data_IF_879566634673
#
_entry.id   IF_879566634673
#
_cell.length_a   1.000
_cell.length_b   1.000
_cell.length_c   1.000
_cell.angle_alpha   90.00
_cell.angle_beta   90.00
_cell.angle_gamma   90.00
#
_symmetry.space_group_name_H-M   'P 1'
#
loop_
_entity.id
_entity.type
_entity.pdbx_description
1 polymer ?
#
# COMPACT_ATOMS: atom_id res chain seq x y z
N UNK A 1 -22.94 -6.93 47.08
CA UNK A 1 -21.45 -6.99 45.95
C UNK A 1 -21.98 -5.02 45.64
N UNK A 2 -20.94 -4.17 45.05
CA UNK A 2 -20.77 -2.77 44.41
C UNK A 2 -20.62 -2.88 43.68
N UNK A 3 -21.57 -1.86 43.26
CA UNK A 3 -21.65 -1.41 41.29
C UNK A 3 -20.36 -1.05 40.68
N UNK A 4 -19.53 -1.05 41.45
CA UNK A 4 -17.86 -0.77 41.85
C UNK A 4 -16.94 -1.67 41.07
N UNK A 5 -17.61 -3.11 42.08
CA UNK A 5 -17.00 -4.38 41.72
C UNK A 5 -17.56 -4.99 40.62
N UNK A 6 -18.67 -4.55 40.06
CA UNK A 6 -19.75 -5.40 38.60
C UNK A 6 -18.66 -4.30 37.76
N UNK A 7 -18.34 -2.49 37.72
CA UNK A 7 -17.52 -2.28 36.45
C UNK A 7 -16.17 -2.73 36.48
N UNK A 8 -15.40 -3.04 37.41
CA UNK A 8 -13.80 -3.21 37.70
C UNK A 8 -13.49 -4.94 36.85
N UNK A 9 -14.79 -5.65 37.23
CA UNK A 9 -14.48 -7.13 36.62
C UNK A 9 -15.52 -7.10 34.92
N UNK A 10 -15.78 -6.10 34.20
CA UNK A 10 -16.30 -5.82 33.26
C UNK A 10 -14.92 -5.04 32.66
N UNK A 11 -14.67 -4.17 32.89
CA UNK A 11 -13.25 -3.90 32.41
C UNK A 11 -11.81 -4.35 31.99
N UNK A 12 -12.10 -5.47 33.13
CA UNK A 12 -11.15 -6.35 33.41
C UNK A 12 -11.36 -7.46 32.08
N UNK A 13 -12.37 -8.07 31.96
CA UNK A 13 -12.97 -8.96 31.40
C UNK A 13 -12.91 -8.61 30.03
N UNK A 14 -13.25 -7.07 29.48
CA UNK A 14 -12.94 -6.48 28.22
C UNK A 14 -11.03 -6.55 28.11
N UNK A 15 -10.38 -6.23 28.84
CA UNK A 15 -9.56 -5.89 28.75
C UNK A 15 -8.15 -7.14 28.41
N UNK A 16 -8.88 -8.09 29.01
CA UNK A 16 -8.75 -9.89 28.23
C UNK A 16 -8.85 -10.28 27.32
N UNK A 17 -10.15 -9.93 26.84
CA UNK A 17 -10.72 -10.26 25.75
C UNK A 17 -9.60 -9.38 24.38
N UNK A 18 -9.69 -7.69 24.58
CA UNK A 18 -8.85 -6.92 23.77
C UNK A 18 -7.10 -7.23 23.64
N UNK A 19 -6.70 -7.63 24.80
CA UNK A 19 -5.27 -8.52 24.94
C UNK A 19 -5.10 -9.83 24.59
N UNK A 20 -6.05 -10.57 23.96
CA UNK A 20 -5.47 -11.54 23.51
C UNK A 20 -5.59 -11.84 22.00
N UNK A 21 -5.40 -10.49 21.11
CA UNK A 21 -4.75 -10.52 19.76
C UNK A 21 -3.41 -9.97 19.68
N UNK A 22 -2.39 -10.28 20.07
CA UNK A 22 -1.43 -10.00 20.25
C UNK A 22 -0.80 -11.34 18.78
N UNK A 23 -1.33 -11.10 18.06
CA UNK A 23 -0.52 -11.37 16.30
C UNK A 23 0.48 -11.01 16.07
N UNK A 24 1.51 -11.60 16.37
CA UNK A 24 2.33 -11.05 15.51
C UNK A 24 2.05 -11.17 13.71
N UNK A 25 2.10 -10.49 13.23
CA UNK A 25 1.65 -10.20 12.55
C UNK A 25 2.87 -10.64 11.81
N UNK A 26 2.76 -11.59 10.81
CA UNK A 26 4.14 -12.37 9.76
C UNK A 26 4.55 -11.17 9.05
N UNK A 27 5.95 -10.44 8.84
CA UNK A 27 5.88 -9.07 7.75
C UNK A 27 7.30 -9.91 6.96
N UNK A 28 7.03 -9.79 6.03
CA UNK A 28 7.89 -9.75 5.09
C UNK A 28 9.47 -9.72 5.61
N UNK A 29 9.99 -9.11 6.35
CA UNK A 29 11.64 -9.34 7.42
C UNK A 29 11.64 -10.28 8.09
N UNK A 30 10.87 -10.82 8.26
CA UNK A 30 10.47 -12.73 8.74
C UNK A 30 11.21 -13.29 7.86
N UNK A 31 10.51 -13.47 6.52
CA UNK A 31 10.59 -14.40 5.41
C UNK A 31 11.67 -14.27 4.90
N UNK A 32 11.92 -12.56 4.40
CA UNK A 32 13.21 -12.55 3.49
C UNK A 32 13.57 -10.77 3.96
N UNK A 33 14.65 -10.58 4.48
CA UNK A 33 15.12 -9.11 4.74
C UNK A 33 15.84 -8.68 3.34
N UNK A 34 16.22 -9.12 2.33
CA UNK A 34 16.23 -8.37 1.36
C UNK A 34 15.39 -7.81 0.30
N UNK A 35 14.12 -8.70 0.36
CA UNK A 35 12.92 -8.32 0.05
C UNK A 35 12.03 -7.54 0.83
N UNK A 36 12.60 -7.12 2.15
CA UNK A 36 12.03 -6.17 2.76
C UNK A 36 12.12 -5.06 2.51
N UNK A 37 13.55 -4.54 1.92
CA UNK A 37 14.31 -3.46 2.02
C UNK A 37 14.06 -3.33 0.82
N UNK A 38 13.67 -3.74 -0.30
CA UNK A 38 13.33 -3.40 -1.42
C UNK A 38 12.03 -3.22 -1.70
N UNK A 39 10.45 -3.81 -0.82
CA UNK A 39 9.87 -3.14 -1.11
C UNK A 39 9.54 -2.03 0.01
N UNK A 40 10.31 -1.60 0.70
CA UNK A 40 10.22 -0.34 1.78
C UNK A 40 10.77 0.97 0.79
N UNK A 41 12.01 0.31 -0.21
CA UNK A 41 12.22 1.49 -1.11
C UNK A 41 11.13 1.42 -2.19
N UNK A 42 10.87 0.46 -2.93
CA UNK A 42 9.41 0.70 -3.89
C UNK A 42 8.42 1.63 -3.18
N UNK A 43 7.93 0.97 -1.90
CA UNK A 43 6.78 1.81 -0.84
C UNK A 43 7.08 3.60 -0.95
N UNK A 44 8.40 3.95 -0.43
CA UNK A 44 8.88 5.38 -0.69
C UNK A 44 8.84 5.95 -2.11
N UNK A 45 9.26 5.49 -3.17
CA UNK A 45 9.03 6.06 -4.01
C UNK A 45 7.70 6.11 -5.05
N UNK A 46 7.10 5.25 -4.74
CA UNK A 46 5.94 5.14 -4.86
C UNK A 46 5.15 6.17 -4.24
N UNK A 47 5.21 6.36 -2.83
CA UNK A 47 4.51 8.04 -2.20
C UNK A 47 4.80 9.40 -3.06
N UNK A 48 6.71 9.30 -3.50
CA UNK A 48 7.04 10.26 -3.70
C UNK A 48 6.46 10.67 -5.45
N UNK A 49 6.26 9.87 -6.13
CA UNK A 49 5.32 9.85 -7.61
C UNK A 49 4.16 9.89 -7.58
N UNK A 50 3.41 9.47 -6.44
CA UNK A 50 1.66 10.06 -6.31
C UNK A 50 1.46 11.35 -6.05
N UNK A 51 2.54 11.90 -5.21
CA UNK A 51 2.15 13.29 -5.13
C UNK A 51 2.75 13.94 -6.21
N UNK A 52 3.79 13.23 -6.89
CA UNK A 52 3.77 14.14 -7.88
C UNK A 52 2.98 13.91 -9.16
N UNK A 53 2.05 12.91 -8.75
CA UNK A 53 1.06 12.54 -10.15
C UNK A 53 -0.33 13.74 -9.44
N UNK A 54 -0.30 13.78 -7.95
CA UNK A 54 -1.31 15.03 -7.87
C UNK A 54 -1.04 16.20 -7.96
N UNK A 55 -0.08 16.70 -8.44
CA UNK A 55 0.02 17.94 -9.03
C UNK A 55 -0.48 17.98 -9.97
N UNK A 56 -1.11 16.77 -11.08
CA UNK A 56 -1.85 17.18 -12.30
C UNK A 56 -2.90 17.18 -12.11
N UNK A 57 -3.81 16.65 -10.53
CA UNK A 57 -4.91 16.30 -10.72
C UNK A 57 -5.74 17.38 -11.50
N UNK A 58 -5.50 18.84 -10.98
CA UNK A 58 -6.54 19.74 -11.67
C UNK A 58 -6.51 20.25 -12.63
N UNK A 59 -4.92 19.28 -13.33
CA UNK A 59 -4.88 19.75 -15.29
C UNK A 59 -5.91 18.77 -15.64
N UNK A 60 -6.11 17.50 -15.66
CA UNK A 60 -6.69 16.54 -16.19
C UNK A 60 -7.47 15.50 -14.84
N UNK A 61 -8.30 15.90 -14.37
CA UNK A 61 -9.11 15.56 -13.25
C UNK A 61 -9.49 13.67 -13.71
N UNK A 62 -10.17 13.45 -14.94
CA UNK A 62 -10.09 12.34 -15.93
C UNK A 62 -9.23 11.60 -15.78
N UNK A 63 -8.07 11.81 -16.03
CA UNK A 63 -6.91 11.40 -16.57
C UNK A 63 -5.81 11.24 -15.09
N UNK A 64 -6.46 11.85 -14.18
CA UNK A 64 -5.73 11.67 -13.25
C UNK A 64 -6.78 10.29 -12.36
N UNK A 65 -7.67 10.18 -12.22
CA UNK A 65 -8.84 9.21 -11.58
C UNK A 65 -8.20 8.21 -12.30
N UNK A 66 -8.04 8.03 -13.63
CA UNK A 66 -7.97 6.47 -14.56
C UNK A 66 -6.88 5.94 -13.82
N UNK A 67 -5.90 6.78 -13.48
CA UNK A 67 -4.29 5.96 -13.49
C UNK A 67 -4.50 5.48 -11.61
N UNK A 68 -5.14 6.71 -10.39
CA UNK A 68 -5.19 5.87 -9.16
C UNK A 68 -6.29 5.11 -9.13
N UNK A 69 -7.14 4.72 -9.73
CA UNK A 69 -8.12 3.36 -10.18
C UNK A 69 -6.99 1.92 -10.56
N UNK A 70 -6.13 1.96 -11.77
CA UNK A 70 -5.46 1.08 -11.56
C UNK A 70 -4.48 1.08 -10.66
N UNK A 71 -3.96 2.01 -10.23
CA UNK A 71 -3.42 2.08 -8.86
C UNK A 71 -3.89 1.06 -7.56
N UNK A 72 -4.88 1.99 -7.57
CA UNK A 72 -6.13 1.09 -6.47
C UNK A 72 -5.96 -0.59 -6.33
N UNK A 73 -6.26 -0.83 -7.79
CA UNK A 73 -5.98 -2.54 -8.08
C UNK A 73 -5.07 -2.85 -7.84
N UNK A 74 -4.15 -2.35 -7.93
CA UNK A 74 -2.26 -3.41 -7.34
C UNK A 74 -2.18 -2.82 -6.12
N UNK A 75 -3.01 -1.88 -4.94
CA UNK A 75 -3.00 -2.05 -3.96
C UNK A 75 -4.01 -3.16 -3.32
N UNK A 76 -4.73 -3.22 -3.70
CA UNK A 76 -5.87 -4.20 -3.19
C UNK A 76 -5.19 -6.10 -3.38
N UNK A 77 -4.67 -5.74 -4.63
CA UNK A 77 -3.69 -7.05 -4.79
C UNK A 77 -2.94 -7.19 -3.58
N UNK A 78 -1.92 -6.28 -3.29
CA UNK A 78 -1.06 -6.34 -2.13
C UNK A 78 -1.31 -6.41 -1.02
N UNK A 79 -2.96 -5.83 -0.49
CA UNK A 79 -3.07 -6.27 0.59
C UNK A 79 -3.45 -7.61 0.67
N UNK A 80 -4.13 -8.35 0.13
CA UNK A 80 -4.59 -9.65 -0.39
C UNK A 80 -3.43 -10.36 -0.25
N UNK A 81 -2.23 -10.45 -0.94
CA UNK A 81 -0.67 -10.84 -0.62
C UNK A 81 -0.43 -10.90 0.61
N UNK A 82 -0.50 -9.90 1.28
CA UNK A 82 -0.33 -9.39 3.10
C UNK A 82 -1.17 -10.35 3.67
N UNK A 83 -2.97 -10.50 3.50
CA UNK A 83 -3.45 -11.40 4.45
C UNK A 83 -3.22 -13.05 4.18
N UNK A 84 -2.48 -13.16 2.87
CA UNK A 84 -2.51 -14.70 2.35
C UNK A 84 -1.27 -15.09 3.18
N UNK A 85 0.23 -14.06 3.56
CA UNK A 85 1.21 -14.29 3.82
C UNK A 85 1.41 -15.43 5.27
N UNK A 86 0.48 -15.07 6.37
CA UNK A 86 0.35 -15.56 7.01
C UNK A 86 -0.09 -17.23 7.35
N UNK A 87 -0.55 -17.41 6.56
CA UNK A 87 -1.67 -19.01 6.18
C UNK A 87 -1.26 -19.82 4.87
N UNK A 88 -0.38 -18.93 3.83
CA UNK A 88 0.33 -20.00 2.96
C UNK A 88 1.64 -20.68 3.23
N UNK A 89 1.94 -22.03 3.04
CA UNK A 89 2.66 -22.88 3.13
C UNK A 89 4.03 -21.95 2.44
N UNK A 90 4.07 -21.22 1.49
CA UNK A 90 4.99 -21.11 0.69
C UNK A 90 5.46 -19.53 0.72
N UNK A 91 5.48 -19.18 1.71
CA UNK A 91 5.64 -17.34 1.87
C UNK A 91 6.72 -17.39 0.87
N UNK A 92 7.74 -17.45 0.60
CA UNK A 92 8.56 -17.11 0.09
C UNK A 92 8.04 -16.29 -1.38
N UNK A 93 7.44 -17.19 -1.80
CA UNK A 93 6.20 -17.11 -2.94
C UNK A 93 5.82 -15.68 -2.79
N UNK A 94 4.98 -15.95 -1.74
CA UNK A 94 4.01 -14.88 -1.79
C UNK A 94 4.67 -13.40 -1.44
N UNK A 95 6.20 -13.51 -0.68
CA UNK A 95 6.94 -12.27 -0.18
C UNK A 95 7.46 -11.75 -2.19
N UNK A 96 7.54 -12.89 -2.79
CA UNK A 96 7.90 -12.55 -3.64
C UNK A 96 7.08 -11.54 -5.09
N UNK A 97 5.99 -12.09 -4.86
CA UNK A 97 4.67 -11.47 -5.17
C UNK A 97 4.18 -10.01 -5.09
N UNK A 98 4.75 -9.71 -3.63
CA UNK A 98 4.19 -8.75 -2.40
C UNK A 98 5.14 -7.75 -3.21
N UNK A 99 6.72 -7.74 -3.01
CA UNK A 99 7.84 -7.21 -4.00
C UNK A 99 7.31 -6.42 -5.33
N UNK A 100 7.10 -7.72 -5.93
CA UNK A 100 6.77 -7.51 -7.44
C UNK A 100 5.41 -6.63 -7.77
N UNK A 101 4.22 -6.66 -6.83
CA UNK A 101 3.44 -5.96 -7.18
C UNK A 101 3.71 -4.58 -6.52
N UNK A 102 4.54 -4.05 -6.07
CA UNK A 102 5.24 -3.06 -5.63
C UNK A 102 6.15 -2.41 -7.00
N UNK A 103 6.95 -3.07 -7.48
CA UNK A 103 7.50 -2.56 -8.86
C UNK A 103 6.11 -2.61 -9.73
N UNK A 104 5.39 -2.82 -9.99
CA UNK A 104 4.89 -2.92 -10.91
C UNK A 104 4.10 -1.85 -10.78
N UNK A 105 3.51 -1.28 -9.46
CA UNK A 105 2.94 0.39 -8.69
C UNK A 105 3.89 1.41 -9.10
N UNK A 106 5.19 1.15 -8.94
CA UNK A 106 6.49 1.95 -9.54
C UNK A 106 6.45 2.06 -10.73
N UNK A 107 6.62 1.23 -11.66
CA UNK A 107 6.27 1.27 -12.81
C UNK A 107 5.70 1.79 -13.64
N UNK A 108 4.41 1.75 -13.65
CA UNK A 108 3.21 2.55 -13.64
C UNK A 108 3.09 3.77 -13.55
N UNK A 109 3.29 4.45 -12.51
CA UNK A 109 3.56 5.59 -12.57
C UNK A 109 4.81 6.15 -12.72
N UNK A 110 5.69 5.87 -12.63
CA UNK A 110 6.87 6.25 -14.12
C UNK A 110 6.29 6.78 -15.22
N UNK A 111 6.03 5.38 -16.02
CA UNK A 111 4.94 5.62 -17.35
C UNK A 111 4.39 6.48 -17.43
N UNK A 112 3.05 6.78 -16.25
CA UNK A 112 2.24 7.88 -16.32
C UNK A 112 2.57 9.31 -16.13
N UNK A 113 3.60 9.51 -15.45
CA UNK A 113 4.41 10.91 -14.99
C UNK A 113 5.04 11.26 -16.23
N UNK A 114 5.79 9.93 -16.71
CA UNK A 114 5.71 10.17 -18.48
C UNK A 114 5.05 10.64 -19.61
N UNK A 115 4.31 10.27 -19.10
CA UNK A 115 2.96 10.66 -20.36
C UNK A 115 2.21 12.15 -20.45
N UNK A 116 2.73 11.94 -19.19
CA UNK A 116 2.03 13.69 -18.72
C UNK A 116 3.02 14.45 -18.86
N UNK A 117 4.55 14.68 -18.62
CA UNK A 117 5.35 15.50 -19.47
C UNK A 117 4.84 15.76 -20.35
N UNK A 118 5.46 14.66 -21.21
CA UNK A 118 5.44 14.57 -22.92
C UNK A 118 4.33 15.26 -23.57
N UNK A 119 2.78 15.35 -22.76
CA UNK A 119 1.62 15.93 -23.44
C UNK A 119 1.53 17.29 -22.80
N UNK A 120 2.34 17.70 -22.13
CA UNK A 120 2.44 19.39 -21.24
C UNK A 120 3.28 19.57 -22.07
N UNK A 121 4.45 19.24 -22.52
CA UNK A 121 5.77 19.97 -23.11
C UNK A 121 5.27 20.35 -24.77
N UNK A 122 4.30 19.39 -25.24
CA UNK A 122 3.71 19.68 -26.58
C UNK A 122 2.63 20.65 -26.51
N UNK A 123 1.97 20.79 -25.74
CA UNK A 123 1.30 21.71 -25.33
C UNK A 123 1.94 22.99 -25.79
N UNK A 124 2.73 23.31 -24.81
CA UNK A 124 3.65 24.69 -24.29
C UNK A 124 4.27 24.90 -25.84
N UNK A 125 4.75 23.99 -26.52
CA UNK A 125 5.55 24.11 -27.86
C UNK A 125 5.13 24.62 -28.74
N UNK A 126 3.57 24.08 -28.99
CA UNK A 126 2.39 24.15 -29.93
C UNK A 126 1.43 25.30 -29.75
N UNK A 127 1.72 25.84 -28.64
CA UNK A 127 0.49 27.32 -28.02
C UNK A 127 -0.61 26.80 -28.92
N UNK A 128 -1.72 25.95 -28.68
CA UNK A 128 -3.05 25.59 -28.64
C UNK A 128 -3.86 25.62 -27.51
#
# INVERSE_FOLDING_TARGET
MSAAAAIVVVFGVVWLYAGRSRNHDLEIADVNAAAAKKEIQFASLITEKRDSLAIFASANPDLYKKFTDDLKKLDDDYERLKAELPTTPNQVFVVKAMVKNREIQLNLLKQQLLIINQVDDYKKVNRI
#
